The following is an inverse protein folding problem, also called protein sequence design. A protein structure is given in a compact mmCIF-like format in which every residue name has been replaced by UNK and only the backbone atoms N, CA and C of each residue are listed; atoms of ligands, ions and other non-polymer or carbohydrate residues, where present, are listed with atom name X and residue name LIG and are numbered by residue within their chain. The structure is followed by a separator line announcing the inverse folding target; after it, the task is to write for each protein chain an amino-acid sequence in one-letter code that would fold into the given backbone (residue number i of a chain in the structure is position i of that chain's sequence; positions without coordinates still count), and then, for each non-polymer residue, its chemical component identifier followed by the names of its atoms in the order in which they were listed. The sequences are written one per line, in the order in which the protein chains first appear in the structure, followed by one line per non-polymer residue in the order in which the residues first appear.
data_IF_803881035169
#
_entry.id   IF_803881035169
#
_cell.length_a   1.000
_cell.length_b   1.000
_cell.length_c   1.000
_cell.angle_alpha   90.00
_cell.angle_beta   90.00
_cell.angle_gamma   90.00
#
_symmetry.space_group_name_H-M   'P 1'
#
loop_
_entity.id
_entity.type
_entity.pdbx_description
1 polymer ?
#
# COMPACT_ATOMS: atom_id res chain seq x y z
N UNK A 1 115.73 -12.52 -8.32
CA UNK A 1 114.65 -12.84 -7.36
C UNK A 1 114.10 -11.70 -6.33
N UNK A 2 112.68 -11.52 -7.74
CA UNK A 2 111.92 -10.81 -7.19
C UNK A 2 110.48 -11.95 -7.11
N UNK A 3 109.89 -11.64 -5.86
CA UNK A 3 108.39 -12.40 -5.97
C UNK A 3 107.46 -11.35 -6.01
N UNK A 4 106.40 -11.56 -7.18
CA UNK A 4 105.29 -10.57 -7.39
C UNK A 4 103.66 -11.45 -6.43
N UNK A 5 103.43 -10.27 -5.40
CA UNK A 5 102.27 -10.47 -5.20
C UNK A 5 101.24 -9.84 -5.79
N UNK A 6 100.00 -10.51 -6.33
CA UNK A 6 98.88 -10.57 -6.71
C UNK A 6 97.95 -10.00 -5.63
N UNK A 7 97.46 -8.94 -5.44
CA UNK A 7 96.31 -8.22 -4.98
C UNK A 7 95.07 -8.34 -5.69
N UNK A 8 94.12 -8.81 -5.01
CA UNK A 8 92.58 -9.61 -5.65
C UNK A 8 91.73 -8.77 -4.97
N UNK A 9 91.42 -8.06 -5.79
CA UNK A 9 90.13 -7.13 -4.87
C UNK A 9 89.10 -8.04 -5.61
N UNK A 10 88.15 -8.24 -4.76
CA UNK A 10 86.87 -8.75 -4.35
C UNK A 10 85.92 -7.56 -4.41
N UNK A 11 85.11 -7.53 -5.30
CA UNK A 11 83.91 -6.51 -5.73
C UNK A 11 82.98 -7.09 -5.00
N UNK A 12 82.33 -6.43 -3.86
CA UNK A 12 81.28 -6.63 -3.41
C UNK A 12 80.04 -5.89 -3.49
N UNK A 13 79.32 -6.84 -4.56
CA UNK A 13 77.44 -5.91 -5.21
C UNK A 13 76.92 -6.40 -4.06
N UNK A 14 76.25 -5.65 -3.38
CA UNK A 14 75.11 -5.58 -2.85
C UNK A 14 73.88 -5.17 -3.78
N UNK A 15 72.96 -6.38 -3.46
CA UNK A 15 72.06 -6.31 -4.51
C UNK A 15 70.71 -5.77 -3.28
N UNK A 16 70.61 -4.34 -3.44
CA UNK A 16 69.69 -3.95 -2.67
C UNK A 16 67.89 -4.33 -3.32
N UNK A 17 67.35 -5.02 -2.85
CA UNK A 17 65.92 -5.67 -2.99
C UNK A 17 65.26 -4.52 -2.90
N UNK A 18 64.48 -3.73 -3.35
CA UNK A 18 63.64 -3.09 -3.33
C UNK A 18 62.12 -3.93 -3.12
N UNK A 19 61.53 -3.46 -1.88
CA UNK A 19 60.18 -4.71 -1.64
C UNK A 19 59.80 -3.39 -2.21
N UNK A 20 58.86 -4.01 -3.32
CA UNK A 20 58.03 -2.67 -3.44
C UNK A 20 56.81 -2.88 -2.60
N UNK A 21 56.38 -2.05 -1.59
CA UNK A 21 55.45 -1.85 -0.61
C UNK A 21 54.03 -1.79 -1.71
N UNK A 22 52.97 -3.12 -1.67
CA UNK A 22 51.82 -2.47 -2.67
C UNK A 22 50.87 -1.71 -1.80
N UNK A 23 50.57 -0.98 -2.13
CA UNK A 23 49.95 0.57 -1.90
C UNK A 23 48.64 -0.23 -1.18
N UNK A 24 48.72 0.02 0.22
CA UNK A 24 47.12 -0.50 0.69
C UNK A 24 46.30 -0.18 -0.08
N UNK A 25 44.76 -0.62 -0.51
CA UNK A 25 44.08 -0.41 -1.40
C UNK A 25 43.16 0.42 -0.21
N UNK A 26 42.64 1.45 -0.59
CA UNK A 26 41.79 2.55 0.04
C UNK A 26 40.66 1.89 0.23
N UNK A 27 39.57 1.13 0.85
CA UNK A 27 38.33 0.78 0.70
C UNK A 27 37.32 1.41 0.29
N UNK A 28 36.59 1.11 -0.96
CA UNK A 28 35.71 1.51 -1.52
C UNK A 28 34.40 1.18 -1.32
N UNK A 29 33.16 2.20 -1.49
CA UNK A 29 31.75 1.36 -1.36
C UNK A 29 31.43 0.12 -2.58
N UNK A 30 30.79 -0.04 -2.15
CA UNK A 30 30.44 -0.95 -2.83
C UNK A 30 28.74 -1.37 -2.91
N UNK A 31 28.02 -1.65 -3.87
CA UNK A 31 26.88 -1.77 -4.69
C UNK A 31 26.13 -3.39 -4.05
N UNK A 32 25.64 -3.68 -2.68
CA UNK A 32 25.08 -5.07 -3.10
C UNK A 32 24.17 -5.38 -3.81
N UNK A 33 23.82 -6.48 -4.22
CA UNK A 33 23.02 -7.16 -5.40
C UNK A 33 21.79 -6.47 -4.73
N UNK A 34 21.11 -5.93 -6.05
CA UNK A 34 19.49 -5.04 -6.18
C UNK A 34 19.57 -4.03 -5.78
N UNK A 35 20.87 -3.17 -4.56
CA UNK A 35 20.72 -2.05 -4.30
C UNK A 35 20.63 -0.76 -5.24
N UNK A 36 20.51 -1.07 -6.72
CA UNK A 36 20.38 -0.60 -7.67
C UNK A 36 19.08 -0.15 -8.44
N UNK A 37 18.46 -1.12 -7.77
CA UNK A 37 16.90 -1.17 -9.03
C UNK A 37 16.22 -0.31 -8.12
N UNK A 38 15.27 0.47 -8.91
CA UNK A 38 14.36 1.11 -8.60
C UNK A 38 13.55 0.88 -7.26
N UNK A 39 13.42 -0.53 -6.93
CA UNK A 39 12.50 -1.00 -6.58
C UNK A 39 13.10 -2.09 -5.49
N UNK A 40 14.20 -1.40 -4.51
CA UNK A 40 15.06 -2.10 -4.05
C UNK A 40 14.64 -1.33 -2.69
N UNK A 41 14.51 -2.93 -1.41
CA UNK A 41 14.00 -3.17 -0.22
C UNK A 41 15.46 -2.19 0.80
N UNK A 42 14.43 -1.19 1.65
CA UNK A 42 15.05 -0.79 2.43
C UNK A 42 16.16 -1.54 3.31
N UNK A 43 17.48 -1.06 3.59
CA UNK A 43 18.14 -1.97 4.24
C UNK A 43 17.57 -2.15 5.54
N UNK A 44 16.79 -1.80 6.31
CA UNK A 44 16.32 -1.44 7.83
C UNK A 44 15.23 -2.25 7.62
N UNK A 45 14.55 -2.73 6.15
CA UNK A 45 13.72 -3.88 5.85
C UNK A 45 14.03 -5.35 5.47
N UNK A 46 14.84 -5.21 5.31
CA UNK A 46 15.20 -6.40 4.35
C UNK A 46 15.37 -7.95 5.49
N UNK A 47 15.39 -7.80 6.48
CA UNK A 47 15.78 -8.54 8.06
C UNK A 47 14.43 -8.80 8.11
N UNK A 48 12.58 -8.42 7.56
CA UNK A 48 11.39 -8.29 7.98
C UNK A 48 11.23 -10.02 7.71
N UNK A 49 10.52 -10.76 8.72
CA UNK A 49 10.12 -11.63 7.89
C UNK A 49 9.04 -12.03 6.53
N UNK A 50 9.38 -11.73 5.30
CA UNK A 50 9.28 -11.93 4.40
C UNK A 50 8.41 -13.46 3.63
N UNK A 51 7.23 -13.21 3.16
CA UNK A 51 6.56 -14.51 1.85
C UNK A 51 6.54 -13.90 0.71
N UNK A 52 6.10 -14.47 -0.18
CA UNK A 52 6.28 -14.31 -1.59
C UNK A 52 4.83 -14.83 -2.04
N UNK A 53 4.10 -13.75 -2.81
CA UNK A 53 2.51 -14.10 -2.71
C UNK A 53 2.20 -14.99 -4.20
N UNK A 54 1.10 -15.66 -4.61
CA UNK A 54 0.71 -16.29 -5.39
C UNK A 54 0.02 -15.70 -6.26
N UNK A 55 -0.09 -15.74 -7.61
CA UNK A 55 -1.07 -15.06 -8.72
C UNK A 55 -2.18 -16.12 -8.36
N UNK A 56 -3.33 -15.76 -8.33
CA UNK A 56 -4.34 -16.31 -7.75
C UNK A 56 -5.22 -16.39 -9.23
N UNK A 57 -5.22 -14.79 -9.76
CA UNK A 57 -6.37 -15.27 -11.49
C UNK A 57 -5.58 -13.55 -11.70
N UNK A 58 -5.43 -14.02 -13.51
CA UNK A 58 -5.05 -12.54 -14.19
C UNK A 58 -6.54 -11.91 -14.26
N UNK A 59 -6.60 -10.79 -14.34
CA UNK A 59 -7.88 -10.15 -14.55
C UNK A 59 -8.22 -9.34 -15.62
N UNK A 60 -6.85 -8.59 -16.22
CA UNK A 60 -6.94 -8.43 -17.56
C UNK A 60 -5.27 -8.26 -18.20
N UNK A 61 -5.10 -8.24 -19.32
CA UNK A 61 -4.34 -8.38 -20.26
C UNK A 61 -3.50 -7.43 -20.41
N UNK A 62 -4.60 -6.17 -20.24
CA UNK A 62 -4.47 -4.57 -20.79
C UNK A 62 -4.13 -3.76 -18.99
N UNK A 63 -2.69 -3.62 -18.42
CA UNK A 63 -2.44 -3.19 -17.39
C UNK A 63 -3.28 -1.84 -16.53
N UNK A 64 -4.93 -2.49 -16.62
CA UNK A 64 -6.24 -2.02 -15.51
C UNK A 64 -5.46 -1.40 -14.22
N UNK A 65 -5.49 0.03 -13.77
CA UNK A 65 -5.16 0.17 -12.42
C UNK A 65 -6.67 -0.40 -11.42
N UNK A 66 -6.37 -1.41 -10.43
CA UNK A 66 -7.17 -2.03 -10.09
C UNK A 66 -7.00 -1.87 -8.28
N UNK A 67 -8.16 -1.67 -7.82
CA UNK A 67 -8.49 -0.98 -6.60
C UNK A 67 -9.73 -1.27 -5.51
N UNK A 68 -9.70 -0.98 -4.50
CA UNK A 68 -10.36 -1.39 -3.32
C UNK A 68 -11.12 -2.71 -3.33
N UNK A 69 -10.47 -4.10 -3.33
CA UNK A 69 -10.86 -4.83 -2.69
C UNK A 69 -11.55 -5.61 -1.44
N UNK A 70 -12.61 -6.33 -1.40
CA UNK A 70 -13.87 -6.17 -0.33
C UNK A 70 -14.47 -7.45 -0.75
N UNK A 71 -14.61 -8.09 0.42
CA UNK A 71 -15.28 -9.68 0.78
C UNK A 71 -16.58 -9.17 0.67
N UNK A 72 -17.56 -9.90 0.12
CA UNK A 72 -19.08 -9.84 0.64
C UNK A 72 -19.18 -11.59 1.15
N UNK A 73 -20.42 -11.38 2.06
CA UNK A 73 -20.63 -12.85 2.45
C UNK A 73 -20.90 -14.04 1.53
N UNK A 74 -20.85 -13.89 0.43
CA UNK A 74 -21.12 -15.43 -0.31
C UNK A 74 -19.26 -15.61 -0.47
N UNK A 75 -18.38 -15.03 -0.08
CA UNK A 75 -17.31 -15.27 -0.52
C UNK A 75 -16.75 -15.08 -1.58
N UNK A 76 -17.13 -14.04 -2.27
CA UNK A 76 -16.73 -13.31 -3.73
C UNK A 76 -16.23 -11.84 -3.31
N UNK A 77 -15.05 -11.84 -3.93
CA UNK A 77 -14.33 -10.69 -4.02
C UNK A 77 -14.54 -9.40 -4.87
N UNK A 78 -15.27 -8.61 -4.31
CA UNK A 78 -15.35 -7.34 -5.10
C UNK A 78 -14.22 -6.70 -5.53
N UNK A 79 -14.41 -5.72 -6.64
CA UNK A 79 -13.02 -4.57 -6.66
C UNK A 79 -13.65 -3.76 -7.89
N UNK A 80 -12.52 -2.41 -7.92
CA UNK A 80 -12.84 -1.54 -8.94
C UNK A 80 -11.59 -1.61 -9.64
N UNK A 81 -11.78 -1.02 -11.17
CA UNK A 81 -10.85 -0.58 -11.83
C UNK A 81 -11.32 0.77 -12.35
N UNK A 82 -10.12 2.11 -11.69
CA UNK A 82 -9.68 2.82 -11.71
C UNK A 82 -10.87 4.02 -12.72
N UNK A 83 -9.89 3.64 -13.88
CA UNK A 83 -9.87 4.59 -14.84
C UNK A 83 -11.40 4.14 -15.51
N UNK A 84 -11.75 3.12 -15.83
CA UNK A 84 -13.29 2.92 -16.66
C UNK A 84 -13.97 2.67 -15.38
N UNK A 85 -13.83 3.05 -14.00
CA UNK A 85 -14.73 3.24 -13.17
C UNK A 85 -16.14 2.03 -12.73
N UNK A 86 -15.24 0.63 -13.37
CA UNK A 86 -15.87 -0.40 -13.17
C UNK A 86 -16.21 -1.59 -11.57
N UNK A 87 -17.28 -1.65 -11.52
CA UNK A 87 -16.77 -2.60 -10.11
C UNK A 87 -17.28 -3.99 -10.96
N UNK A 88 -15.74 -5.19 -10.58
CA UNK A 88 -16.07 -6.27 -10.64
C UNK A 88 -15.98 -7.44 -9.63
N UNK A 89 -16.36 -8.46 -10.40
CA UNK A 89 -16.42 -9.65 -8.97
C UNK A 89 -15.67 -10.99 -9.58
N UNK A 90 -15.35 -11.62 -8.43
CA UNK A 90 -14.39 -12.28 -8.72
C UNK A 90 -14.78 -13.57 -7.69
N UNK A 91 -15.87 -14.71 -8.27
CA UNK A 91 -15.87 -15.59 -7.13
C UNK A 91 -15.43 -16.70 -6.52
N UNK A 92 -15.29 -17.34 -5.59
CA UNK A 92 -14.18 -18.21 -4.90
C UNK A 92 -13.93 -18.89 -5.65
N UNK A 93 -13.69 -19.17 -7.12
CA UNK A 93 -13.17 -19.92 -8.21
C UNK A 93 -12.38 -18.96 -8.92
N UNK A 94 -12.48 -17.98 -8.45
CA UNK A 94 -11.64 -16.46 -9.89
C UNK A 94 -12.37 -16.68 -10.95
N UNK A 95 -13.53 -17.12 -11.14
CA UNK A 95 -14.34 -16.57 -12.40
C UNK A 95 -14.94 -14.92 -12.25
N UNK A 96 -14.27 -14.67 -13.11
CA UNK A 96 -14.95 -12.99 -13.37
C UNK A 96 -16.42 -13.19 -13.84
N UNK A 97 -16.75 -11.50 -13.15
CA UNK A 97 -18.11 -11.31 -13.86
C UNK A 97 -17.66 -9.27 -13.65
N UNK A 98 -18.78 -8.80 -13.96
CA UNK A 98 -19.08 -7.18 -14.12
C UNK A 98 -20.26 -6.82 -13.27
N UNK A 99 -20.40 -6.18 -12.41
CA UNK A 99 -21.22 -6.14 -10.73
C UNK A 99 -22.03 -4.71 -11.91
N UNK A 100 -20.92 -3.13 -11.69
CA UNK A 100 -20.96 -2.20 -12.37
C UNK A 100 -20.35 -1.75 -13.95
N UNK A 101 -21.00 -1.49 -14.72
CA UNK A 101 -20.58 -1.23 -15.93
C UNK A 101 -19.55 -0.16 -16.19
N UNK A 102 -18.50 0.41 -16.70
CA UNK A 102 -17.63 1.41 -17.20
C UNK A 102 -18.84 2.70 -17.23
N UNK A 103 -17.93 3.58 -16.24
CA UNK A 103 -18.26 5.27 -16.24
C UNK A 103 -17.31 6.20 -15.50
N UNK A 104 -17.80 7.46 -15.57
CA UNK A 104 -16.39 8.36 -15.29
C UNK A 104 -16.35 8.30 -13.93
N UNK A 105 -16.97 7.38 -12.81
CA UNK A 105 -16.36 7.45 -11.65
C UNK A 105 -14.88 8.21 -10.94
N UNK A 106 -13.81 7.09 -11.95
CA UNK A 106 -12.52 7.02 -11.17
C UNK A 106 -12.40 6.48 -10.47
N UNK A 107 -12.90 5.41 -10.35
CA UNK A 107 -13.09 4.46 -8.77
C UNK A 107 -12.27 3.95 -7.99
N UNK A 108 -12.16 4.22 -6.65
CA UNK A 108 -11.08 3.86 -6.00
C UNK A 108 -11.26 3.03 -5.07
N UNK A 109 -11.62 3.84 -3.80
CA UNK A 109 -12.05 2.74 -2.44
C UNK A 109 -13.40 1.64 -3.06
N UNK A 110 -13.56 0.74 -2.07
CA UNK A 110 -15.05 -0.33 -2.51
C UNK A 110 -14.84 -0.66 -0.66
N UNK A 111 -16.43 -0.28 -0.17
CA UNK A 111 -16.84 -1.41 1.11
C UNK A 111 -17.80 -1.63 0.90
N UNK A 112 -18.36 -2.77 1.61
CA UNK A 112 -19.61 -3.13 1.39
C UNK A 112 -20.41 -3.17 3.04
N UNK A 113 -21.46 -2.59 2.79
CA UNK A 113 -22.43 -2.26 4.17
C UNK A 113 -22.64 -3.88 4.16
N UNK A 114 -23.45 -3.58 5.50
CA UNK A 114 -24.28 -4.79 5.93
C UNK A 114 -25.36 -5.29 5.46
N UNK A 115 -26.05 -4.48 4.63
CA UNK A 115 -27.17 -4.61 4.38
C UNK A 115 -26.67 -5.78 2.53
N UNK A 116 -25.27 -5.51 2.46
CA UNK A 116 -25.12 -6.03 1.00
C UNK A 116 -25.03 -4.57 0.43
N UNK A 117 -25.19 -3.54 0.03
CA UNK A 117 -24.55 -2.28 -0.54
C UNK A 117 -23.27 -1.88 -0.65
N UNK A 118 -23.21 -1.40 -2.24
CA UNK A 118 -21.75 -1.18 -2.18
C UNK A 118 -21.51 0.36 -2.40
N UNK A 119 -20.40 0.54 -0.91
CA UNK A 119 -19.84 2.27 -0.93
C UNK A 119 -18.79 2.36 -2.16
N UNK A 120 -18.93 2.91 -3.12
CA UNK A 120 -18.14 2.99 -4.13
C UNK A 120 -17.46 4.36 -3.95
N UNK A 121 -16.16 4.94 -3.60
CA UNK A 121 -15.31 5.98 -3.42
C UNK A 121 -15.22 6.24 -5.15
N UNK A 122 -14.60 7.07 -5.46
CA UNK A 122 -14.67 7.81 -6.95
C UNK A 122 -13.84 8.78 -6.71
N UNK A 123 -13.09 9.31 -7.45
CA UNK A 123 -11.65 10.43 -7.70
C UNK A 123 -12.24 11.29 -9.26
N UNK A 124 -13.27 10.82 -9.90
CA UNK A 124 -13.73 11.48 -10.66
C UNK A 124 -13.05 11.98 -11.70
N UNK A 125 -12.51 13.45 -12.00
CA UNK A 125 -11.73 13.70 -12.73
C UNK A 125 -10.29 14.08 -12.58
N UNK A 126 -9.95 13.18 -10.94
CA UNK A 126 -8.76 13.32 -10.39
C UNK A 126 -8.57 14.70 -10.19
N UNK A 127 -9.24 15.64 -9.83
CA UNK A 127 -9.01 17.04 -9.88
C UNK A 127 -10.43 17.62 -8.53
N UNK A 128 -11.34 17.78 -8.93
CA UNK A 128 -12.41 18.52 -8.20
C UNK A 128 -14.12 17.82 -8.48
N UNK A 129 -14.15 16.83 -9.13
CA UNK A 129 -15.02 15.92 -9.07
C UNK A 129 -15.70 14.33 -8.65
N UNK A 130 -14.80 14.30 -8.04
CA UNK A 130 -14.52 13.09 -7.02
C UNK A 130 -15.78 12.97 -6.16
N UNK A 131 -16.47 11.41 -5.61
CA UNK A 131 -17.75 11.73 -4.96
C UNK A 131 -17.88 10.07 -4.57
N UNK A 132 -18.81 9.85 -3.72
CA UNK A 132 -19.32 8.62 -3.08
C UNK A 132 -20.47 7.91 -4.07
N UNK A 133 -20.54 6.92 -4.54
CA UNK A 133 -21.85 6.25 -5.06
C UNK A 133 -21.80 5.19 -4.28
N UNK A 134 -23.39 4.75 -3.90
CA UNK A 134 -24.28 3.57 -3.22
C UNK A 134 -24.65 2.82 -4.50
N UNK A 135 -24.45 1.65 -4.96
CA UNK A 135 -25.34 0.65 -5.52
C UNK A 135 -26.23 -0.46 -5.11
N UNK A 136 -26.85 -1.27 -5.36
CA UNK A 136 -27.04 -2.44 -4.96
C UNK A 136 -26.21 -3.47 -5.17
N UNK A 137 -26.27 -4.55 -3.97
CA UNK A 137 -25.38 -5.57 -4.47
C UNK A 137 -25.06 -6.47 -5.96
N UNK A 138 -26.07 -6.39 -6.43
CA UNK A 138 -26.09 -6.64 -7.76
C UNK A 138 -25.85 -5.11 -9.16
N UNK A 139 -25.59 -4.50 -8.57
CA UNK A 139 -25.26 -3.14 -8.87
C UNK A 139 -26.01 -1.86 -9.31
N UNK A 140 -27.15 -2.40 -8.96
CA UNK A 140 -28.10 -1.44 -9.74
C UNK A 140 -28.86 -0.31 -8.51
N UNK A 141 -29.65 0.64 -8.65
CA UNK A 141 -29.96 1.70 -7.91
C UNK A 141 -29.12 2.07 -7.37
N UNK A 142 -28.04 2.94 -8.60
CA UNK A 142 -26.76 4.31 -8.73
C UNK A 142 -27.83 5.08 -7.47
N UNK A 143 -26.79 5.70 -6.70
CA UNK A 143 -27.30 7.03 -5.72
C UNK A 143 -26.02 7.32 -5.37
N UNK A 144 -25.73 9.12 -5.59
CA UNK A 144 -24.38 9.60 -5.16
C UNK A 144 -24.87 10.36 -3.78
N UNK A 145 -24.36 9.50 -2.90
CA UNK A 145 -24.36 9.74 -1.01
C UNK A 145 -23.26 10.96 -0.91
N UNK A 146 -22.30 10.94 -1.56
CA UNK A 146 -21.37 12.84 -1.79
C UNK A 146 -21.12 13.14 -3.20
N UNK A 147 -21.86 13.98 -3.63
CA UNK A 147 -22.06 14.32 -4.99
C UNK A 147 -20.92 15.34 -5.46
N UNK A 148 -20.52 14.84 -6.46
CA UNK A 148 -19.34 15.64 -7.20
C UNK A 148 -19.08 17.00 -7.24
N UNK A 149 -20.21 18.01 -6.53
CA UNK A 149 -19.75 19.03 -6.72
C UNK A 149 -19.51 19.78 -5.21
N UNK A 150 -19.53 18.37 -4.16
CA UNK A 150 -18.84 18.68 -2.79
C UNK A 150 -17.52 19.11 -2.79
N UNK A 151 -16.68 18.85 -3.95
CA UNK A 151 -15.07 19.09 -4.07
C UNK A 151 -14.49 18.09 -2.84
N UNK A 152 -14.98 17.22 -3.09
CA UNK A 152 -14.19 15.95 -2.64
C UNK A 152 -13.33 14.86 -3.68
N UNK A 153 -11.94 14.57 -3.27
CA UNK A 153 -11.66 13.28 -4.31
C UNK A 153 -12.18 11.95 -3.30
N UNK A 154 -12.92 11.48 -3.07
CA UNK A 154 -13.24 10.08 -2.02
C UNK A 154 -12.50 9.43 -2.65
N UNK A 155 -11.49 8.57 -2.12
CA UNK A 155 -10.53 7.43 -2.09
C UNK A 155 -10.91 6.64 -1.33
N UNK A 156 -10.67 6.02 -0.06
CA UNK A 156 -10.64 4.43 0.49
C UNK A 156 -11.70 4.91 1.81
N UNK A 157 -12.71 4.11 2.16
CA UNK A 157 -13.91 3.97 3.03
C UNK A 157 -13.32 3.00 4.23
N UNK A 158 -14.06 2.85 5.35
CA UNK A 158 -13.96 2.17 6.70
C UNK A 158 -15.56 2.50 6.95
N UNK A 159 -15.98 1.77 7.21
CA UNK A 159 -17.28 1.58 8.29
C UNK A 159 -17.17 1.37 9.57
N UNK A 160 -17.24 2.04 10.59
CA UNK A 160 -17.71 2.24 11.94
C UNK A 160 -18.97 0.98 12.13
N UNK A 161 -18.86 0.13 13.43
CA UNK A 161 -19.89 -0.16 14.04
C UNK A 161 -21.12 0.18 13.95
N UNK A 162 -21.49 1.26 13.97
CA UNK A 162 -23.00 1.82 14.03
C UNK A 162 -23.43 2.44 12.88
N UNK A 163 -22.47 1.59 11.50
CA UNK A 163 -22.94 2.41 10.13
C UNK A 163 -22.78 3.69 9.53
N UNK A 164 -21.73 4.36 10.51
CA UNK A 164 -21.12 5.21 10.09
C UNK A 164 -19.98 5.01 8.99
N UNK A 165 -19.07 6.15 8.31
CA UNK A 165 -18.49 5.90 7.89
C UNK A 165 -17.03 6.50 7.86
N UNK A 166 -15.66 6.30 7.72
CA UNK A 166 -14.55 7.72 7.56
C UNK A 166 -14.35 7.09 6.06
N UNK A 167 -13.57 8.49 5.72
CA UNK A 167 -13.13 8.64 4.13
C UNK A 167 -11.91 9.59 4.01
N UNK A 168 -11.53 9.16 3.23
CA UNK A 168 -10.25 10.01 2.64
C UNK A 168 -10.63 10.92 1.37
N UNK A 169 -9.70 12.39 1.70
CA UNK A 169 -9.84 13.13 0.59
C UNK A 169 -8.29 13.41 -0.15
N UNK A 170 -8.58 12.27 -1.62
CA UNK A 170 -7.34 12.64 -1.98
C UNK A 170 -7.11 13.68 -2.63
N UNK A 171 -6.35 14.93 -1.92
CA UNK A 171 -6.07 15.92 -2.48
C UNK A 171 -5.00 16.64 -1.77
N UNK A 172 -4.40 17.57 -2.76
CA UNK A 172 -3.15 18.75 -2.44
C UNK A 172 -1.84 18.06 -2.88
N UNK A 173 -0.76 18.24 -2.22
CA UNK A 173 0.97 18.25 -2.41
C UNK A 173 1.61 18.31 -1.39
N UNK A 174 2.42 17.48 -1.20
CA UNK A 174 3.86 18.03 0.04
C UNK A 174 3.73 18.96 0.46
N UNK A 175 3.57 20.06 -0.38
CA UNK A 175 3.47 21.08 -0.25
C UNK A 175 2.51 22.28 0.48
N UNK A 176 1.29 21.52 -0.35
CA UNK A 176 0.21 22.04 -0.33
C UNK A 176 -1.28 21.37 0.44
N UNK A 177 -0.83 20.86 1.38
CA UNK A 177 -1.79 19.99 1.86
C UNK A 177 -3.36 19.96 2.35
N UNK A 178 -4.19 19.77 1.21
CA UNK A 178 -5.53 19.94 1.25
C UNK A 178 -6.87 19.16 1.39
N UNK A 179 -6.31 18.11 1.16
CA UNK A 179 -6.84 16.93 1.72
C UNK A 179 -7.02 16.02 2.73
N UNK A 180 -7.66 15.49 3.36
CA UNK A 180 -7.89 14.83 4.59
C UNK A 180 -8.27 13.50 5.12
N UNK A 181 -9.35 13.54 6.36
CA UNK A 181 -9.77 12.52 7.27
C UNK A 181 -11.14 12.80 7.56
N UNK A 182 -12.42 12.53 6.88
CA UNK A 182 -13.98 12.70 7.60
C UNK A 182 -14.54 11.67 7.48
N UNK A 183 -15.65 11.81 8.42
CA UNK A 183 -16.61 11.16 8.79
C UNK A 183 -18.58 11.47 8.29
N UNK A 184 -18.39 10.31 7.55
CA UNK A 184 -20.03 10.55 7.78
C UNK A 184 -20.79 9.94 8.35
N UNK A 185 -21.92 9.99 9.29
CA UNK A 185 -22.91 9.60 10.41
C UNK A 185 -23.59 8.86 9.60
N UNK A 186 -24.51 7.54 10.43
CA UNK A 186 -25.04 6.45 9.53
C UNK A 186 -26.04 6.69 8.83
N UNK A 187 -26.63 8.44 9.03
CA UNK A 187 -28.08 8.79 8.66
C UNK A 187 -27.74 9.24 7.28
N UNK A 188 -26.49 9.77 7.05
CA UNK A 188 -25.74 10.33 6.22
C UNK A 188 -26.06 11.78 5.49
N UNK A 189 -26.74 12.58 6.77
CA UNK A 189 -26.65 13.88 6.63
C UNK A 189 -26.01 15.10 7.04
N UNK A 190 -24.80 14.32 7.44
CA UNK A 190 -23.29 15.59 7.56
C UNK A 190 -22.01 14.48 7.24
N UNK A 191 -21.05 15.63 7.04
CA UNK A 191 -19.84 15.43 6.85
C UNK A 191 -18.89 15.93 7.52
N UNK A 192 -18.23 15.59 8.50
CA UNK A 192 -17.21 16.37 9.70
C UNK A 192 -16.19 16.18 9.36
N UNK A 193 -15.56 17.01 9.36
CA UNK A 193 -13.66 17.10 9.62
C UNK A 193 -13.07 16.26 10.67
N UNK A 194 -12.46 15.14 10.26
CA UNK A 194 -11.57 14.66 11.37
C UNK A 194 -10.34 14.98 11.92
N UNK A 195 -9.48 15.03 10.40
CA UNK A 195 -7.90 15.12 10.22
C UNK A 195 -8.29 15.91 9.07
N UNK A 196 -7.73 17.63 8.83
CA UNK A 196 -7.89 18.17 7.58
C UNK A 196 -6.58 18.30 7.44
N UNK A 197 -5.79 18.47 5.94
CA UNK A 197 -4.76 19.68 5.88
C UNK A 197 -3.83 18.08 5.67
N UNK A 198 -4.15 17.15 5.03
CA UNK A 198 -2.97 15.88 4.29
C UNK A 198 -2.81 15.81 3.05
N UNK A 199 -1.82 15.32 2.81
CA UNK A 199 -0.53 15.60 1.41
C UNK A 199 -1.44 14.15 1.03
N UNK A 200 -2.40 14.16 0.05
CA UNK A 200 -2.98 13.34 -0.78
C UNK A 200 -3.57 11.91 0.36
N UNK A 201 -4.20 12.68 1.61
CA UNK A 201 -4.92 11.07 1.96
C UNK A 201 -5.41 10.23 1.58
N UNK A 202 -4.64 8.72 1.73
CA UNK A 202 -4.93 7.75 0.65
C UNK A 202 -5.98 6.55 1.98
N UNK A 203 -5.07 5.62 1.65
CA UNK A 203 -5.45 4.08 2.97
C UNK A 203 -6.14 4.75 4.42
N UNK A 204 -7.13 3.73 5.00
CA UNK A 204 -7.73 4.20 6.09
C UNK A 204 -8.73 3.12 6.45
N UNK A 205 -8.21 2.48 8.24
CA UNK A 205 -8.32 1.80 8.48
C UNK A 205 -8.96 2.20 10.11
N UNK A 206 -9.75 1.56 10.53
CA UNK A 206 -9.97 0.75 11.98
C UNK A 206 -9.39 -0.18 12.88
N UNK A 207 -9.19 0.54 14.04
CA UNK A 207 -8.55 -0.80 14.98
C UNK A 207 -9.74 -1.66 15.21
N UNK A 208 -9.44 -2.80 15.96
CA UNK A 208 -10.33 -3.85 16.13
C UNK A 208 -11.62 -3.02 17.27
N UNK A 209 -11.11 -2.66 18.06
CA UNK A 209 -11.95 -1.83 19.23
C UNK A 209 -12.52 -0.99 18.37
N UNK A 210 -12.32 -0.04 17.49
CA UNK A 210 -12.84 1.01 16.92
C UNK A 210 -12.25 2.08 17.11
N UNK A 211 -11.27 2.56 18.59
CA UNK A 211 -10.70 3.23 18.56
C UNK A 211 -9.82 3.83 18.36
N UNK A 212 -8.95 3.37 17.61
CA UNK A 212 -7.72 4.14 16.42
C UNK A 212 -8.21 4.30 15.31
N UNK A 213 -7.71 5.38 14.76
CA UNK A 213 -7.84 5.23 13.09
C UNK A 213 -6.54 5.42 12.76
N UNK A 214 -6.59 5.00 11.45
CA UNK A 214 -5.15 4.78 10.73
C UNK A 214 -5.14 5.55 9.12
N UNK A 215 -4.18 6.25 8.96
CA UNK A 215 -4.55 6.62 7.35
C UNK A 215 -2.97 7.07 7.07
N UNK A 216 -3.05 6.90 5.75
CA UNK A 216 -1.55 6.90 4.88
C UNK A 216 -1.61 7.98 4.70
N UNK A 217 -0.45 8.88 4.35
CA UNK A 217 -0.37 9.98 3.20
C UNK A 217 0.38 9.82 2.45
N UNK A 218 -0.13 9.63 1.34
CA UNK A 218 0.44 9.25 -0.04
C UNK A 218 1.51 9.76 -0.56
N UNK A 219 1.41 11.26 -0.16
CA UNK A 219 2.59 12.54 -1.08
C UNK A 219 3.98 12.69 0.14
N UNK A 220 3.61 12.27 1.01
CA UNK A 220 4.55 12.76 1.79
C UNK A 220 5.40 11.27 2.50
N UNK A 221 4.73 10.19 2.90
CA UNK A 221 4.75 8.96 3.17
C UNK A 221 4.55 8.39 4.26
N UNK A 222 3.61 9.31 4.80
CA UNK A 222 3.41 9.12 6.72
C UNK A 222 2.57 7.84 6.65
N UNK A 223 2.77 7.55 8.16
CA UNK A 223 1.76 6.95 8.82
C UNK A 223 1.01 7.51 9.87
N UNK A 224 -0.20 8.52 9.93
CA UNK A 224 -0.96 9.24 10.74
C UNK A 224 -1.58 7.61 12.21
N UNK A 225 -1.91 8.09 12.99
CA UNK A 225 -2.21 7.21 14.03
C UNK A 225 -3.03 7.89 14.87
N UNK A 226 -4.82 8.01 14.91
CA UNK A 226 -5.33 8.91 15.68
C UNK A 226 -6.31 8.09 16.45
N UNK A 227 -6.52 8.37 17.76
CA UNK A 227 -7.16 8.32 18.85
C UNK A 227 -8.20 8.72 19.08
N UNK A 228 -9.34 8.01 18.71
CA UNK A 228 -10.72 8.45 18.91
C UNK A 228 -11.46 8.58 20.70
N UNK A 229 -11.71 10.02 20.86
CA UNK A 229 -12.67 10.11 21.48
C UNK A 229 -14.25 9.33 21.57
N UNK A 230 -14.83 9.42 20.38
CA UNK A 230 -15.69 9.38 19.68
C UNK A 230 -15.54 8.98 18.34
N UNK A 231 -16.57 8.53 17.47
CA UNK A 231 -16.64 8.48 15.85
C UNK A 231 -16.58 9.99 15.59
N UNK A 232 -16.64 10.96 16.24
CA UNK A 232 -16.25 12.20 15.07
C UNK A 232 -15.40 13.27 15.95
N UNK A 233 -14.56 12.74 17.06
CA UNK A 233 -13.52 13.53 18.46
C UNK A 233 -12.48 12.85 18.12
N UNK A 234 -11.45 13.22 17.74
CA UNK A 234 -9.86 12.86 18.53
C UNK A 234 -9.99 13.47 20.04
N UNK A 235 -9.30 12.05 20.33
CA UNK A 235 -9.02 12.47 22.18
C UNK A 235 -8.10 13.27 22.10
N UNK A 236 -7.62 14.05 23.24
CA UNK A 236 -6.79 15.20 23.71
C UNK A 236 -5.53 14.39 23.15
N UNK A 237 -4.35 14.57 22.73
CA UNK A 237 -3.34 14.60 21.86
C UNK A 237 -3.17 13.59 21.47
N UNK A 238 -4.36 12.71 20.76
CA UNK A 238 -4.67 11.67 19.93
C UNK A 238 -3.96 11.54 18.45
N UNK A 239 -3.96 12.26 17.86
CA UNK A 239 -2.74 12.66 17.16
C UNK A 239 -1.37 12.12 17.07
N UNK A 240 -1.23 11.26 16.01
CA UNK A 240 0.74 11.03 16.27
C UNK A 240 1.24 10.61 14.96
N UNK A 241 1.95 11.21 14.36
CA UNK A 241 2.39 10.42 13.18
C UNK A 241 3.85 9.23 13.56
N UNK A 242 3.53 8.00 13.17
CA UNK A 242 4.02 6.85 13.98
C UNK A 242 5.24 6.22 13.21
N UNK A 243 5.06 6.20 11.77
CA UNK A 243 5.93 5.38 10.62
C UNK A 243 5.90 6.51 9.75
N UNK A 244 7.55 6.68 9.23
CA UNK A 244 7.45 6.99 7.74
C UNK A 244 7.91 6.17 6.38
N UNK A 245 7.33 5.93 5.91
CA UNK A 245 7.59 4.88 4.92
C UNK A 245 8.56 5.05 4.20
N UNK A 246 9.64 3.77 3.87
CA UNK A 246 10.95 4.33 3.14
C UNK A 246 10.56 3.85 1.16
N UNK A 247 11.09 4.75 0.60
CA UNK A 247 10.67 4.86 -0.76
C UNK A 247 9.51 5.04 -1.24
N UNK A 248 8.92 4.77 -2.59
CA UNK A 248 7.39 5.34 -2.75
C UNK A 248 6.01 4.72 -2.05
N UNK A 249 4.85 5.64 -2.03
CA UNK A 249 4.18 6.24 -1.56
C UNK A 249 3.52 4.97 -0.77
N UNK A 250 2.66 5.13 0.34
CA UNK A 250 1.66 4.31 1.21
C UNK A 250 0.36 4.53 -0.04
N UNK A 251 -0.23 3.36 -0.23
CA UNK A 251 -1.45 3.59 -0.93
C UNK A 251 -2.45 2.98 0.36
N UNK A 252 -3.69 2.32 0.10
CA UNK A 252 -4.42 1.56 0.34
C UNK A 252 -4.10 0.78 2.27
N UNK A 253 -5.19 0.89 2.80
CA UNK A 253 -4.75 -0.18 3.94
C UNK A 253 -5.55 -0.68 4.27
N UNK A 254 -5.33 -2.50 4.94
CA UNK A 254 -6.40 -3.06 6.15
C UNK A 254 -5.82 -3.58 7.26
N UNK A 255 -6.47 -3.47 8.27
CA UNK A 255 -6.33 -3.92 9.73
C UNK A 255 -6.82 -5.86 9.98
N UNK A 256 -5.79 -6.68 10.75
CA UNK A 256 -6.05 -7.70 11.11
C UNK A 256 -6.52 -7.82 12.26
N UNK A 257 -7.16 -8.67 12.94
CA UNK A 257 -8.12 -9.09 14.22
C UNK A 257 -7.20 -9.06 14.98
N UNK A 258 -5.46 -8.75 15.14
CA UNK A 258 -4.99 -9.08 16.50
C UNK A 258 -4.30 -7.37 16.12
N UNK A 259 -4.81 -6.36 14.94
CA UNK A 259 -4.97 -5.15 15.04
C UNK A 259 -3.65 -4.22 14.31
N UNK A 260 -3.31 -5.99 13.66
CA UNK A 260 -1.73 -5.57 12.47
C UNK A 260 -2.37 -4.66 11.14
N UNK A 261 -1.53 -3.63 10.87
CA UNK A 261 -1.68 -2.78 9.69
C UNK A 261 -0.96 -3.52 8.44
N UNK A 262 -1.81 -3.84 7.16
CA UNK A 262 -1.18 -4.09 6.20
C UNK A 262 -1.35 -2.92 4.53
N UNK A 263 -0.21 -2.43 4.38
CA UNK A 263 0.16 -1.33 3.82
C UNK A 263 0.71 -1.43 2.73
N UNK A 264 -0.53 -1.52 1.19
CA UNK A 264 0.08 -1.83 0.12
C UNK A 264 1.00 -0.31 -0.35
N UNK A 265 2.71 -0.95 -0.77
CA UNK A 265 3.46 0.04 -1.18
C UNK A 265 2.83 0.29 -2.97
N UNK A 266 2.82 1.45 -3.12
CA UNK A 266 2.81 2.09 -4.70
C UNK A 266 4.22 1.98 -5.00
N UNK A 267 3.76 1.43 -6.33
CA UNK A 267 5.32 1.34 -7.04
C UNK A 267 6.86 0.90 -6.27
N UNK A 268 6.21 -0.20 -5.60
CA UNK A 268 7.23 -1.44 -4.60
C UNK A 268 7.09 -3.13 -5.03
N UNK A 269 5.55 -3.06 -5.03
CA UNK A 269 5.12 -4.18 -5.78
C UNK A 269 5.06 -5.46 -4.45
N UNK A 270 4.60 -4.61 -3.47
CA UNK A 270 4.53 -5.36 -2.09
C UNK A 270 3.35 -4.73 -1.03
N UNK A 271 3.15 -5.77 0.00
CA UNK A 271 2.39 -4.93 1.27
C UNK A 271 3.70 -5.06 2.43
N UNK A 272 3.71 -3.66 2.91
CA UNK A 272 4.63 -4.06 4.39
C UNK A 272 3.64 -4.05 5.56
N UNK A 273 3.84 -4.52 6.32
CA UNK A 273 2.81 -5.19 7.43
C UNK A 273 3.79 -4.77 8.70
N UNK A 274 2.70 -3.68 9.35
CA UNK A 274 3.24 -3.07 10.63
C UNK A 274 2.09 -3.70 11.76
N UNK A 275 2.87 -3.33 13.71
CA UNK A 275 2.26 -4.26 14.49
C UNK A 275 1.08 -3.08 14.81
N UNK A 276 0.36 -3.30 16.31
CA UNK A 276 -0.71 -1.80 16.38
C UNK A 276 0.64 -0.45 17.25
N UNK A 277 1.41 -0.69 16.99
CA UNK A 277 2.26 0.41 17.69
C UNK A 277 3.02 1.11 16.57
N UNK A 278 2.81 1.22 15.22
CA UNK A 278 3.50 1.34 13.79
C UNK A 278 4.48 0.91 13.32
N UNK A 279 5.24 -0.29 14.04
CA UNK A 279 6.51 -1.19 13.63
C UNK A 279 6.33 -1.97 12.74
N UNK A 280 6.90 -1.86 11.60
CA UNK A 280 7.18 -2.74 10.91
C UNK A 280 7.54 -4.18 11.34
N UNK A 281 6.58 -5.25 11.05
CA UNK A 281 6.82 -6.55 11.22
C UNK A 281 7.09 -7.52 10.19
N UNK A 282 6.73 -7.45 9.21
CA UNK A 282 6.82 -8.48 8.13
C UNK A 282 6.68 -7.61 6.72
N UNK A 283 6.75 -8.34 5.65
CA UNK A 283 6.28 -7.99 4.16
C UNK A 283 5.64 -9.23 3.27
N UNK A 284 4.84 -8.67 2.39
CA UNK A 284 4.50 -9.48 1.39
C UNK A 284 5.07 -9.47 0.23
N UNK A 285 5.51 -9.72 -0.66
CA UNK A 285 6.16 -9.48 -1.97
C UNK A 285 5.48 -10.09 -3.20
N UNK A 286 5.37 -9.36 -3.81
CA UNK A 286 4.31 -9.99 -5.35
C UNK A 286 5.33 -9.79 -6.12
N UNK A 287 5.43 -11.46 -6.93
CA UNK A 287 6.02 -12.35 -7.95
C UNK A 287 6.36 -11.15 -8.89
N UNK A 288 7.50 -10.91 -9.38
CA UNK A 288 8.08 -10.46 -10.78
C UNK A 288 8.48 -8.54 -10.45
N UNK A 289 8.49 -8.59 -8.90
CA UNK A 289 8.61 -7.25 -8.70
C UNK A 289 9.98 -6.76 -8.56
N UNK A 290 10.91 -7.97 -8.75
CA UNK A 290 12.42 -7.83 -8.73
C UNK A 290 12.84 -7.60 -10.06
N UNK A 291 12.39 -8.02 -11.34
CA UNK A 291 12.16 -7.55 -12.60
C UNK A 291 11.24 -6.25 -13.01
N UNK A 292 11.19 -5.93 -12.51
CA UNK A 292 10.04 -4.01 -12.07
C UNK A 292 8.64 -4.70 -12.84
N UNK A 293 8.22 -5.84 -12.10
CA UNK A 293 7.05 -6.10 -13.06
C UNK A 293 5.59 -5.87 -11.88
N UNK A 294 4.25 -5.79 -11.70
CA UNK A 294 3.36 -5.55 -10.82
C UNK A 294 3.68 -4.99 -9.44
N UNK A 295 4.52 -3.44 -9.66
CA UNK A 295 4.94 -2.63 -8.94
C UNK A 295 3.91 -1.54 -7.98
N UNK A 296 2.76 -2.07 -9.12
CA UNK A 296 1.60 -0.64 -8.42
C UNK A 296 0.65 -1.54 -8.28
N UNK A 297 1.09 -1.74 -6.47
CA UNK A 297 0.18 -2.20 -5.61
C UNK A 297 -0.43 -1.83 -4.85
N UNK A 298 -1.93 -1.24 -4.95
CA UNK A 298 -2.73 -0.30 -4.44
C UNK A 298 -3.50 -0.55 -3.65
N UNK A 299 -3.67 -1.86 -3.31
CA UNK A 299 -4.46 -2.59 -2.07
C UNK A 299 -4.91 -4.16 -1.53
N UNK A 300 -5.38 -4.65 -0.41
CA UNK A 300 -5.45 -5.59 -0.27
C UNK A 300 -6.88 -5.83 0.60
N UNK A 301 -7.45 -6.98 0.59
CA UNK A 301 -8.67 -7.54 1.10
C UNK A 301 -8.19 -8.86 2.22
N UNK A 302 -8.74 -8.53 3.47
CA UNK A 302 -8.10 -9.79 4.32
C UNK A 302 -9.76 -10.67 3.91
N UNK A 303 -9.69 -11.77 3.73
CA UNK A 303 -10.68 -13.17 3.50
C UNK A 303 -11.48 -13.40 4.58
N UNK A 304 -12.21 -12.89 4.63
CA UNK A 304 -13.04 -13.38 6.30
C UNK A 304 -12.66 -14.56 6.89
N UNK A 305 -13.04 -14.74 8.30
CA UNK A 305 -12.51 -15.94 9.09
C UNK A 305 -10.99 -17.14 8.74
N UNK A 306 -10.46 -16.21 8.34
CA UNK A 306 -8.65 -16.96 7.30
C UNK A 306 -7.99 -15.52 7.59
N UNK A 307 -6.76 -16.44 7.41
CA UNK A 307 -5.92 -15.53 7.67
C UNK A 307 -4.99 -15.04 6.11
N UNK A 308 -5.52 -14.86 5.17
CA UNK A 308 -5.62 -15.06 3.50
C UNK A 308 -5.75 -13.84 3.30
N UNK A 309 -4.48 -13.34 2.51
CA UNK A 309 -4.47 -11.77 2.31
C UNK A 309 -4.67 -11.85 0.83
N UNK A 310 -5.46 -11.02 -0.31
CA UNK A 310 -5.29 -11.08 -1.51
C UNK A 310 -5.15 -9.56 -1.99
N UNK A 311 -4.04 -9.46 -2.92
CA UNK A 311 -3.83 -7.89 -3.16
C UNK A 311 -4.06 -8.18 -4.09
N UNK A 312 -4.37 -7.01 -4.89
CA UNK A 312 -4.33 -6.04 -6.04
C UNK A 312 -3.20 -5.55 -6.78
N UNK A 313 -2.26 -5.81 -7.89
CA UNK A 313 -1.60 -5.11 -8.47
C UNK A 313 -1.57 -4.98 -10.06
N UNK A 314 -1.08 -3.81 -10.57
CA UNK A 314 -0.95 -4.00 -12.19
C UNK A 314 0.17 -3.80 -12.70
N UNK A 315 0.70 -3.95 -14.19
CA UNK A 315 2.20 -4.08 -14.87
C UNK A 315 1.69 -2.83 -15.08
N UNK A 316 0.58 -2.11 -15.23
CA UNK A 316 0.62 -1.19 -16.46
C UNK A 316 1.28 -1.54 -17.83
N UNK A 317 2.28 -0.76 -18.37
CA UNK A 317 2.15 -1.17 -19.94
C UNK A 317 3.48 -1.94 -19.89
N UNK A 318 3.72 -2.64 -19.18
CA UNK A 318 4.62 -3.19 -19.11
C UNK A 318 4.57 -4.94 -19.16
N UNK A 319 3.39 -5.34 -19.79
CA UNK A 319 3.10 -6.32 -20.61
C UNK A 319 2.14 -7.64 -20.12
N UNK A 320 2.66 -7.16 -18.57
CA UNK A 320 2.10 -8.80 -17.56
C UNK A 320 0.71 -8.44 -17.19
N UNK A 321 -0.03 -6.89 -17.47
CA UNK A 321 -1.19 -7.26 -17.29
C UNK A 321 -1.72 -6.43 -15.72
N UNK A 322 -3.00 -7.39 -15.04
CA UNK A 322 -3.23 -6.52 -14.18
C UNK A 322 -3.92 -7.97 -13.31
N UNK A 323 -3.27 -8.23 -12.41
CA UNK A 323 -3.80 -9.89 -11.65
C UNK A 323 -4.05 -9.28 -10.05
N UNK A 324 -4.44 -10.77 -9.41
CA UNK A 324 -4.89 -10.49 -7.91
C UNK A 324 -4.33 -11.92 -7.29
N UNK A 325 -3.28 -11.41 -6.35
CA UNK A 325 -2.42 -11.99 -5.86
C UNK A 325 -2.88 -12.92 -4.62
N UNK A 326 -2.33 -13.86 -3.67
CA UNK A 326 -3.00 -14.12 -2.44
C UNK A 326 -1.70 -14.43 -1.82
N UNK A 327 -1.72 -14.17 -0.01
CA UNK A 327 -0.54 -15.26 0.91
C UNK A 327 -1.81 -15.02 1.86
N UNK A 328 -0.47 -15.55 3.42
CA UNK A 328 -0.81 -15.97 4.22
C UNK A 328 -0.32 -14.68 5.07
N UNK A 329 -0.84 -13.94 5.85
CA UNK A 329 -1.11 -12.64 6.51
C UNK A 329 -0.66 -13.33 8.30
N UNK A 330 -0.34 -12.57 8.90
CA UNK A 330 -0.09 -13.09 10.53
C UNK A 330 -1.28 -13.42 11.47
N UNK A 331 -2.68 -12.70 11.03
CA UNK A 331 -3.58 -13.41 11.87
C UNK A 331 -4.58 -12.96 11.04
N UNK A 332 -5.94 -13.71 11.69
CA UNK A 332 -7.48 -13.71 10.98
C UNK A 332 -8.06 -12.53 10.34
N UNK A 333 -8.26 -12.70 8.61
CA UNK A 333 -9.14 -10.98 9.03
C UNK A 333 -9.99 -10.56 10.34
N UNK A 334 -9.95 -8.74 10.31
CA UNK A 334 -10.67 -8.51 11.41
C UNK A 334 -12.05 -8.59 10.37
N UNK A 335 -13.86 -8.76 11.17
CA UNK A 335 -14.81 -8.70 11.20
C UNK A 335 -15.17 -7.18 10.91
N UNK A 336 -15.02 -7.37 9.18
CA UNK A 336 -15.64 -5.76 8.64
C UNK A 336 -17.40 -5.55 9.36
N UNK A 337 -17.90 -3.87 9.44
CA UNK A 337 -19.28 -4.29 8.94
C UNK A 337 -20.18 -4.92 8.13
N UNK A 338 -19.69 -5.42 7.03
CA UNK A 338 -20.78 -6.37 6.16
C UNK A 338 -20.58 -7.52 6.58
N UNK A 339 -19.72 -7.69 7.51
CA UNK A 339 -19.81 -9.26 7.70
C UNK A 339 -20.70 -9.37 9.61
N UNK A 340 -20.92 -8.24 10.01
CA UNK A 340 -21.46 -8.49 11.75
C UNK A 340 -23.02 -8.38 11.35
#
# INVERSE_FOLDING_TARGET
MHKNVLASLLLWMSTTAFIAQAAESIPALAYPAGDKQLHAIAASEKDLQTVTAQRWIKVSDNGMQLEGPSFDRAGNLLFVEVFGGQVLKADPQGKLSVVVQKNALGSAGLAIHKDGRLFVAGLGNFKDTGNLTVYQSDGSGKKELIAGNKNYLVDDLVFDSSGGFYFTDFKGTSTEPTGGVYYVPADGQSIVPILPKLAIANGIALSPDGKTLWVTEFATGLLHRIELKDAQTIAPFGEAIVYRFNGPSPDSMRVDQDGNLYVAMYSQGRVLVLNPSGLPIGQILIPGRENGHFLRSTSMALKPDTNEVYLVASDGDLGEGSAIFRAQGFAKALKLYSHN
#
